data_IF_649614366689
#
_entry.id   IF_649614366689
#
_cell.length_a   1.000
_cell.length_b   1.000
_cell.length_c   1.000
_cell.angle_alpha   90.00
_cell.angle_beta   90.00
_cell.angle_gamma   90.00
#
_symmetry.space_group_name_H-M   'P 1'
#
loop_
_entity.id
_entity.type
_entity.pdbx_description
1 polymer ?
#
# COMPACT_ATOMS: atom_id res chain seq x y z
N UNK A 1 -1.88 20.58 12.08
CA UNK A 1 -3.02 20.43 11.13
C UNK A 1 -4.17 21.23 11.41
N UNK A 2 -4.15 21.43 12.54
CA UNK A 2 -5.50 22.31 12.98
C UNK A 2 -5.21 23.64 12.53
N UNK A 3 -4.73 24.37 12.19
CA UNK A 3 -4.62 25.61 11.95
C UNK A 3 -4.99 26.07 10.54
N UNK A 4 -4.81 25.06 9.80
CA UNK A 4 -4.72 25.38 8.36
C UNK A 4 -6.07 24.87 7.74
N UNK A 5 -6.76 23.78 8.66
CA UNK A 5 -8.34 23.22 8.46
C UNK A 5 -8.96 25.02 8.87
N UNK A 6 -8.64 25.27 9.44
CA UNK A 6 -9.63 26.35 10.14
C UNK A 6 -9.57 27.79 9.60
N UNK A 7 -8.01 28.00 9.02
CA UNK A 7 -8.46 28.49 7.47
C UNK A 7 -8.76 28.57 6.25
N UNK A 8 -9.09 27.27 5.71
CA UNK A 8 -9.47 26.53 5.08
C UNK A 8 -11.10 26.60 4.66
N UNK A 9 -11.76 26.86 6.13
CA UNK A 9 -12.87 27.01 6.80
C UNK A 9 -13.66 28.01 6.43
N UNK A 10 -12.85 28.81 6.94
CA UNK A 10 -12.82 30.42 6.94
C UNK A 10 -13.29 30.94 5.42
N UNK A 11 -12.08 30.81 4.74
CA UNK A 11 -12.02 31.00 3.23
C UNK A 11 -13.32 30.61 2.78
N UNK A 12 -13.36 29.14 2.59
CA UNK A 12 -14.78 28.59 2.28
C UNK A 12 -16.18 29.67 2.37
N UNK A 13 -15.82 29.93 3.74
CA UNK A 13 -17.44 30.30 4.47
C UNK A 13 -17.14 31.96 4.37
N UNK A 14 -16.27 32.87 4.13
CA UNK A 14 -16.34 34.37 4.45
C UNK A 14 -15.27 35.07 3.15
N UNK A 15 -14.80 34.24 2.41
CA UNK A 15 -14.16 34.19 0.59
C UNK A 15 -12.72 34.36 1.26
N UNK A 16 -12.07 34.06 -0.28
CA UNK A 16 -10.35 33.78 -0.33
C UNK A 16 -9.40 34.92 0.18
N UNK A 17 -10.17 35.59 0.89
CA UNK A 17 -8.80 37.07 1.01
C UNK A 17 -9.34 36.65 2.68
N UNK A 18 -10.16 36.37 3.36
CA UNK A 18 -10.57 36.46 4.80
C UNK A 18 -9.48 35.69 5.70
N UNK A 19 -8.77 36.57 6.83
CA UNK A 19 -7.56 35.96 7.36
C UNK A 19 -8.07 36.03 9.05
N UNK A 20 -7.30 35.70 9.82
CA UNK A 20 -7.78 35.75 11.02
C UNK A 20 -8.26 37.08 11.72
N UNK A 21 -6.98 38.11 11.15
CA UNK A 21 -6.96 39.29 11.50
C UNK A 21 -8.25 39.94 11.12
N UNK A 22 -8.74 40.51 9.69
CA UNK A 22 -9.27 40.68 9.33
C UNK A 22 -10.80 40.14 9.81
N UNK A 23 -10.94 39.16 9.86
CA UNK A 23 -12.13 38.50 10.33
C UNK A 23 -12.35 39.11 11.72
N UNK A 24 -11.39 39.11 12.77
CA UNK A 24 -11.79 39.29 13.99
C UNK A 24 -11.60 41.50 13.85
N UNK A 25 -11.27 41.65 13.03
CA UNK A 25 -11.53 43.40 12.79
C UNK A 25 -10.15 43.94 13.58
N UNK A 26 -9.12 42.95 13.78
CA UNK A 26 -7.89 43.77 14.42
C UNK A 26 -6.88 43.66 14.01
N UNK A 27 -5.88 44.77 13.78
CA UNK A 27 -4.30 44.58 13.05
C UNK A 27 -3.44 43.32 13.39
N UNK A 28 -2.73 42.54 12.61
CA UNK A 28 -1.61 41.64 12.72
C UNK A 28 -0.91 42.04 13.82
N UNK A 29 -0.26 43.19 14.35
CA UNK A 29 0.34 43.40 15.20
C UNK A 29 -0.42 43.76 16.95
N UNK A 30 -1.78 43.71 16.79
CA UNK A 30 -2.65 43.62 17.97
C UNK A 30 -2.17 42.76 19.01
N UNK A 31 -2.24 43.39 20.28
CA UNK A 31 -2.13 42.77 21.49
C UNK A 31 -2.97 41.48 22.08
N UNK A 32 -2.65 40.50 22.75
CA UNK A 32 -3.63 40.09 23.48
C UNK A 32 -5.26 40.54 24.18
N UNK A 33 -5.19 41.98 24.57
CA UNK A 33 -5.67 42.73 25.34
C UNK A 33 -7.14 42.84 24.29
N UNK A 34 -6.92 43.50 23.00
CA UNK A 34 -7.18 43.82 21.58
C UNK A 34 -8.18 42.47 21.28
N UNK A 35 -6.94 41.54 20.93
CA UNK A 35 -7.99 40.04 20.64
C UNK A 35 -8.87 39.74 21.76
N UNK A 36 -8.65 39.72 22.88
CA UNK A 36 -9.67 39.53 23.81
C UNK A 36 -11.00 40.54 23.78
N UNK A 37 -10.85 41.66 23.45
CA UNK A 37 -12.17 43.01 22.91
C UNK A 37 -12.53 42.56 22.12
N UNK A 38 -11.64 41.97 20.96
CA UNK A 38 -12.34 41.76 19.98
C UNK A 38 -13.37 40.54 20.25
N UNK A 39 -12.94 39.24 20.73
CA UNK A 39 -13.81 38.28 20.72
C UNK A 39 -14.78 38.26 21.86
N UNK A 40 -14.76 39.39 22.70
CA UNK A 40 -16.11 39.95 23.51
C UNK A 40 -17.25 40.23 22.70
N UNK A 41 -16.77 41.06 21.67
CA UNK A 41 -17.78 41.81 21.11
C UNK A 41 -18.15 40.79 19.66
N UNK A 42 -17.75 40.03 19.51
CA UNK A 42 -17.95 39.01 18.51
C UNK A 42 -18.87 37.57 18.56
N UNK A 43 -18.08 37.41 19.99
CA UNK A 43 -18.88 36.42 20.93
C UNK A 43 -20.61 36.80 21.47
N UNK A 44 -20.67 38.16 21.55
CA UNK A 44 -22.03 39.03 22.00
C UNK A 44 -22.77 38.96 20.51
N UNK A 45 -22.31 39.05 19.41
CA UNK A 45 -23.23 38.95 18.16
C UNK A 45 -23.64 37.59 17.44
N UNK A 46 -22.40 36.77 17.75
CA UNK A 46 -22.96 35.46 17.24
C UNK A 46 -22.95 34.75 18.20
N UNK A 47 -23.62 34.65 19.88
CA UNK A 47 -23.88 34.20 21.14
C UNK A 47 -25.16 33.24 21.03
N UNK A 48 -25.35 31.76 20.82
CA UNK A 48 -26.42 30.90 20.52
C UNK A 48 -27.31 31.42 20.98
N UNK A 49 -27.29 31.97 22.12
CA UNK A 49 -28.54 32.29 23.02
C UNK A 49 -29.40 33.08 22.34
N UNK A 50 -28.41 34.46 21.93
CA UNK A 50 -29.44 35.24 21.08
C UNK A 50 -29.60 35.60 19.56
N UNK A 51 -29.08 34.13 18.67
CA UNK A 51 -29.60 33.73 17.28
C UNK A 51 -29.77 31.80 17.94
N UNK A 52 -31.21 31.85 18.23
CA UNK A 52 -31.45 30.62 18.43
C UNK A 52 -32.07 30.03 16.91
N UNK A 53 -31.64 29.16 16.43
CA UNK A 53 -31.81 28.63 15.06
C UNK A 53 -31.39 29.11 14.10
N UNK A 54 -30.35 29.78 14.22
CA UNK A 54 -29.60 30.39 13.24
C UNK A 54 -28.41 29.52 13.07
N UNK A 55 -28.18 28.24 12.33
CA UNK A 55 -27.12 27.38 12.05
C UNK A 55 -25.82 27.71 11.35
N UNK A 56 -25.58 29.08 10.94
CA UNK A 56 -24.49 30.15 10.69
C UNK A 56 -24.21 30.65 11.65
N UNK A 57 -25.00 31.59 12.47
CA UNK A 57 -24.44 32.15 13.67
C UNK A 57 -23.67 30.60 14.54
N UNK A 58 -23.97 29.90 14.46
CA UNK A 58 -23.43 28.58 15.69
C UNK A 58 -22.28 28.37 15.09
N UNK A 59 -21.99 27.94 13.89
CA UNK A 59 -20.78 27.55 12.93
C UNK A 59 -19.96 28.88 13.33
N UNK A 60 -20.09 30.46 12.91
CA UNK A 60 -19.49 31.20 12.99
C UNK A 60 -19.31 31.88 14.86
N UNK A 61 -19.62 31.12 15.71
CA UNK A 61 -19.04 31.22 16.90
C UNK A 61 -18.21 30.25 17.36
N UNK A 62 -18.04 29.38 16.78
CA UNK A 62 -17.52 27.94 17.00
C UNK A 62 -16.39 27.73 16.16
N UNK A 63 -15.98 28.57 15.25
CA UNK A 63 -14.86 29.06 14.56
C UNK A 63 -14.50 30.07 15.35
N UNK A 64 -14.81 31.19 15.82
CA UNK A 64 -14.64 32.41 16.42
C UNK A 64 -13.91 32.18 17.82
N UNK A 65 -14.40 30.92 18.74
CA UNK A 65 -13.96 30.28 20.06
C UNK A 65 -12.42 29.76 19.37
N UNK A 66 -12.41 29.04 18.58
CA UNK A 66 -10.87 28.10 17.66
C UNK A 66 -9.53 28.99 17.13
N UNK A 67 -10.65 30.04 16.29
CA UNK A 67 -9.37 31.27 15.91
C UNK A 67 -8.82 32.51 17.02
N UNK A 68 -9.71 32.53 17.68
CA UNK A 68 -9.12 33.24 19.27
C UNK A 68 -8.34 32.30 20.42
N UNK A 69 -8.64 31.43 20.10
CA UNK A 69 -7.86 30.13 21.03
C UNK A 69 -6.43 29.92 20.82
N UNK A 70 -5.99 30.18 19.29
CA UNK A 70 -5.15 29.89 18.30
C UNK A 70 -4.18 31.28 18.83
N UNK A 71 -4.99 32.65 18.13
CA UNK A 71 -4.31 33.68 18.62
C UNK A 71 -3.82 34.01 19.77
N UNK A 72 -4.49 33.80 20.68
CA UNK A 72 -4.38 33.86 22.41
C UNK A 72 -2.72 33.20 22.76
N UNK A 73 -2.49 32.27 22.08
CA UNK A 73 -1.26 31.14 22.35
C UNK A 73 -0.41 31.78 21.66
N UNK A 74 0.89 32.08 21.89
CA UNK A 74 2.23 32.70 21.50
C UNK A 74 2.71 31.84 20.53
N UNK A 75 2.80 30.37 20.53
CA UNK A 75 3.38 29.26 19.75
C UNK A 75 2.36 28.76 18.46
N UNK A 76 1.31 28.62 18.56
CA UNK A 76 -0.41 28.73 17.70
C UNK A 76 0.13 30.09 17.13
N UNK A 77 0.22 31.20 17.47
CA UNK A 77 0.26 32.49 16.77
C UNK A 77 1.18 32.71 16.08
N UNK A 78 2.57 32.19 16.46
CA UNK A 78 4.11 32.38 15.77
C UNK A 78 3.73 31.51 14.55
N UNK A 79 2.94 29.93 14.72
CA UNK A 79 3.02 29.75 13.75
C UNK A 79 2.31 29.88 12.42
N UNK A 80 0.79 30.39 13.14
CA UNK A 80 -0.16 31.01 11.88
C UNK A 80 0.76 32.28 11.02
N UNK A 81 1.27 33.06 12.20
CA UNK A 81 1.84 34.70 11.80
C UNK A 81 3.29 34.08 10.58
N UNK A 82 3.86 32.90 10.88
CA UNK A 82 4.88 31.88 9.55
C UNK A 82 4.62 31.69 8.45
N UNK A 83 3.00 31.30 8.49
CA UNK A 83 2.40 31.15 7.18
C UNK A 83 1.34 32.09 6.48
N UNK A 84 0.81 32.85 7.43
CA UNK A 84 0.25 34.38 6.77
C UNK A 84 1.51 35.00 5.92
N UNK A 85 2.43 35.08 6.52
CA UNK A 85 4.01 36.01 5.62
C UNK A 85 4.53 35.19 4.58
N UNK A 86 5.05 33.87 4.74
CA UNK A 86 5.89 32.80 3.91
C UNK A 86 4.76 32.18 2.87
N UNK A 87 3.37 32.38 3.18
CA UNK A 87 2.56 31.64 2.60
C UNK A 87 2.20 29.62 3.16
N UNK A 88 1.32 29.28 2.74
CA UNK A 88 1.18 27.98 3.35
C UNK A 88 2.29 26.94 1.89
N UNK A 89 2.66 26.08 2.31
CA UNK A 89 3.31 24.75 1.44
C UNK A 89 2.21 24.13 1.05
N UNK A 90 2.59 24.62 -0.52
CA UNK A 90 1.29 23.93 -1.75
C UNK A 90 1.39 22.13 -1.62
N UNK A 91 2.08 21.48 -1.02
CA UNK A 91 2.38 20.50 -1.53
C UNK A 91 1.47 19.53 0.21
N UNK A 92 0.61 19.67 0.13
CA UNK A 92 -0.55 19.03 1.60
C UNK A 92 -1.44 18.58 0.69
N UNK A 93 -1.44 17.06 1.06
CA UNK A 93 -2.53 16.44 0.59
C UNK A 93 -2.02 15.84 -0.93
N UNK A 94 -2.67 14.69 -1.00
CA UNK A 94 -3.03 13.86 -2.78
C UNK A 94 -3.91 14.92 -3.18
N UNK A 95 -4.54 16.14 -3.20
CA UNK A 95 -4.98 16.62 -4.00
C UNK A 95 -3.83 17.96 -4.53
N UNK A 96 -2.46 18.52 -3.83
CA UNK A 96 -1.32 18.80 -4.65
C UNK A 96 -1.39 17.82 -6.13
N UNK A 97 -1.32 16.11 -6.06
CA UNK A 97 -0.66 15.59 -6.92
C UNK A 97 -2.01 15.83 -8.14
N UNK A 98 -2.79 15.69 -7.31
CA UNK A 98 -4.01 15.84 -8.61
C UNK A 98 -4.25 17.31 -9.16
N UNK A 99 -4.08 18.07 -8.73
CA UNK A 99 -4.18 19.41 -9.07
C UNK A 99 -2.92 20.18 -10.04
N UNK A 100 -1.84 19.56 -10.03
CA UNK A 100 -0.51 19.57 -10.74
C UNK A 100 -0.79 18.67 -11.35
N UNK A 101 -0.73 17.46 -11.56
CA UNK A 101 -0.53 16.40 -12.45
C UNK A 101 -2.65 16.20 -12.58
N UNK A 102 -3.37 16.83 -13.65
CA UNK A 102 -4.08 16.08 -14.15
C UNK A 102 -4.28 15.07 -14.85
N UNK A 103 -4.57 13.98 -14.02
CA UNK A 103 -3.71 12.73 -14.80
C UNK A 103 -4.81 12.79 -15.91
N UNK A 104 -4.77 12.76 -17.23
CA UNK A 104 -5.28 12.07 -18.23
C UNK A 104 -5.36 10.64 -18.25
N UNK A 105 -6.41 10.14 -18.78
CA UNK A 105 -6.85 8.50 -18.83
C UNK A 105 -5.63 8.10 -19.12
N UNK A 106 -4.79 8.27 -20.11
CA UNK A 106 -3.52 7.71 -20.16
C UNK A 106 -2.31 7.29 -19.51
N UNK A 107 -2.27 8.30 -18.61
CA UNK A 107 -1.55 8.41 -17.52
C UNK A 107 -2.20 7.16 -16.29
N UNK A 108 -3.19 7.73 -15.84
CA UNK A 108 -3.72 6.26 -15.40
C UNK A 108 -3.77 4.83 -15.73
N UNK A 109 -3.87 4.97 -17.27
CA UNK A 109 -3.66 3.09 -17.62
C UNK A 109 -2.04 3.43 -17.39
N UNK A 110 -1.26 3.67 -17.59
CA UNK A 110 0.27 3.55 -17.57
C UNK A 110 0.42 3.26 -16.29
N UNK A 111 -0.02 4.04 -15.32
CA UNK A 111 0.56 3.64 -13.70
C UNK A 111 -0.28 2.48 -13.10
N UNK A 112 -1.29 2.18 -13.62
CA UNK A 112 -2.05 1.23 -13.42
C UNK A 112 -1.37 -0.28 -14.14
N UNK A 113 -1.34 -0.04 -15.45
CA UNK A 113 -0.06 -1.41 -16.11
C UNK A 113 0.73 -1.62 -15.31
N UNK A 114 1.81 -0.20 -15.07
CA UNK A 114 2.99 -0.60 -14.11
C UNK A 114 2.57 -1.34 -12.79
N UNK A 115 1.15 -0.72 -12.06
CA UNK A 115 1.01 -1.53 -10.77
C UNK A 115 1.00 -3.40 -11.22
N UNK A 116 0.05 -3.34 -12.08
CA UNK A 116 0.01 -4.98 -12.56
C UNK A 116 0.58 -5.70 -13.17
N UNK A 117 1.66 -5.12 -13.63
CA UNK A 117 3.30 -5.54 -13.66
C UNK A 117 3.76 -6.25 -12.76
N UNK A 118 3.93 -4.87 -11.76
CA UNK A 118 4.30 -5.36 -11.24
C UNK A 118 4.37 -6.68 -9.89
N UNK A 119 2.79 -6.30 -9.73
CA UNK A 119 1.95 -7.27 -9.22
C UNK A 119 2.33 -8.67 -9.58
N UNK A 120 2.39 -8.75 -11.17
CA UNK A 120 2.61 -10.63 -11.61
C UNK A 120 3.92 -10.84 -11.36
N UNK A 121 4.86 -9.90 -11.57
CA UNK A 121 6.46 -10.39 -10.81
C UNK A 121 6.31 -10.84 -9.96
N UNK A 122 5.86 -10.11 -8.78
CA UNK A 122 6.04 -10.64 -7.30
C UNK A 122 5.18 -11.97 -7.03
N UNK A 123 4.21 -11.77 -7.68
CA UNK A 123 3.40 -13.50 -7.85
C UNK A 123 4.34 -14.16 -8.56
N UNK A 124 4.80 -14.31 -9.65
CA UNK A 124 5.94 -15.02 -10.03
C UNK A 124 6.92 -15.20 -9.45
N UNK A 125 7.30 -14.81 -8.96
CA UNK A 125 8.80 -14.77 -7.63
C UNK A 125 8.17 -15.42 -6.73
N UNK A 126 6.99 -15.76 -6.16
CA UNK A 126 6.10 -16.23 -5.04
C UNK A 126 5.86 -17.78 -5.29
N UNK A 127 5.70 -17.87 -6.54
CA UNK A 127 5.52 -19.23 -6.96
C UNK A 127 6.77 -19.50 -7.07
N UNK A 128 7.66 -19.07 -7.65
CA UNK A 128 8.49 -19.93 -7.83
C UNK A 128 9.43 -20.36 -6.77
N UNK A 129 9.49 -19.67 -5.59
CA UNK A 129 10.06 -20.30 -4.07
C UNK A 129 9.25 -20.91 -3.82
N UNK A 130 7.85 -20.99 -3.45
CA UNK A 130 6.83 -22.23 -3.27
C UNK A 130 7.32 -23.67 -4.22
N UNK A 131 7.07 -23.73 -5.20
CA UNK A 131 7.75 -24.70 -6.36
C UNK A 131 8.83 -25.64 -5.51
N UNK A 132 9.60 -24.36 -5.56
CA UNK A 132 11.23 -25.05 -5.27
C UNK A 132 11.06 -25.74 -3.61
N UNK A 133 10.26 -24.91 -2.73
CA UNK A 133 9.90 -25.48 -1.42
C UNK A 133 9.15 -26.78 -1.24
N UNK A 134 7.81 -27.20 -2.02
CA UNK A 134 7.35 -28.60 -2.84
C UNK A 134 7.94 -29.53 -2.93
N UNK A 135 8.83 -29.19 -3.90
CA UNK A 135 9.92 -30.29 -4.77
C UNK A 135 10.81 -30.69 -3.36
N UNK A 136 11.43 -29.59 -2.79
CA UNK A 136 12.51 -29.86 -1.61
C UNK A 136 11.83 -31.04 -0.20
N UNK A 137 10.29 -30.79 -0.31
CA UNK A 137 9.73 -31.40 1.18
C UNK A 137 9.38 -33.02 0.13
N UNK A 138 9.12 -33.22 -1.16
CA UNK A 138 8.67 -34.23 -1.36
C UNK A 138 9.97 -34.70 -2.18
N UNK A 139 11.52 -34.53 -1.92
CA UNK A 139 12.56 -35.36 -2.08
C UNK A 139 12.35 -35.82 -0.68
N UNK A 140 12.72 -34.59 0.73
CA UNK A 140 12.75 -34.94 1.65
C UNK A 140 11.66 -36.26 2.54
N UNK A 141 10.59 -36.54 2.27
CA UNK A 141 9.50 -37.42 2.46
C UNK A 141 9.90 -38.74 1.42
N UNK A 142 10.53 -38.57 0.24
CA UNK A 142 10.70 -39.56 -0.24
C UNK A 142 11.89 -40.24 0.55
N UNK A 143 12.55 -39.64 1.16
CA UNK A 143 13.86 -40.32 1.51
C UNK A 143 13.63 -40.82 2.79
N UNK A 144 12.67 -40.33 3.31
CA UNK A 144 12.55 -40.94 5.04
C UNK A 144 11.41 -41.75 4.51
N UNK A 145 10.61 -42.14 3.50
CA UNK A 145 10.09 -43.92 3.46
C UNK A 145 10.70 -44.74 2.99
N UNK A 146 11.72 -44.11 2.25
CA UNK A 146 13.21 -45.06 2.07
C UNK A 146 13.59 -46.16 3.15
N UNK A 147 13.61 -45.17 4.34
CA UNK A 147 14.46 -46.25 5.48
C UNK A 147 13.42 -47.24 6.24
N UNK A 148 12.22 -46.68 6.23
CA UNK A 148 11.25 -47.32 6.81
C UNK A 148 10.59 -48.81 5.99
N UNK A 149 10.19 -48.58 4.77
CA UNK A 149 9.72 -49.58 3.91
C UNK A 149 10.67 -50.69 3.01
N UNK A 150 12.03 -50.41 3.65
CA UNK A 150 12.69 -51.76 2.54
C UNK A 150 12.94 -52.70 2.76
N UNK A 151 12.41 -53.96 2.13
CA UNK A 151 11.55 -55.35 2.13
C UNK A 151 13.31 -56.48 3.22
N UNK A 152 12.64 -56.79 4.10
CA UNK A 152 13.72 -57.55 5.10
C UNK A 152 14.39 -58.22 4.39
N UNK A 153 15.42 -58.13 4.16
CA UNK A 153 16.42 -58.96 3.88
C UNK A 153 17.44 -58.60 2.82
N UNK A 154 17.10 -56.97 2.01
CA UNK A 154 17.88 -56.48 1.20
C UNK A 154 18.18 -55.08 2.22
N UNK A 155 19.65 -55.31 2.05
CA UNK A 155 20.37 -54.10 2.96
C UNK A 155 19.53 -52.38 1.53
N UNK A 156 19.24 -51.70 2.51
CA UNK A 156 18.93 -50.64 2.04
C UNK A 156 20.17 -50.22 0.83
N UNK A 157 19.78 -50.13 -0.32
CA UNK A 157 21.68 -49.70 -0.82
C UNK A 157 20.92 -48.40 -1.13
N UNK A 158 21.57 -47.61 -0.89
CA UNK A 158 21.49 -46.19 -1.12
C UNK A 158 21.17 -45.95 -2.58
N UNK A 159 19.92 -45.03 -3.04
CA UNK A 159 19.52 -44.77 -4.41
C UNK A 159 18.86 -45.83 -5.20
N UNK A 160 18.01 -46.66 -4.33
CA UNK A 160 16.38 -47.30 -4.74
C UNK A 160 15.27 -47.40 -4.08
N UNK A 161 14.78 -46.71 -4.62
CA UNK A 161 13.34 -45.90 -3.78
C UNK A 161 12.34 -46.53 -4.33
N UNK A 162 10.77 -46.81 -4.03
CA UNK A 162 9.35 -46.12 -4.03
C UNK A 162 8.94 -45.55 -3.27
N UNK A 163 7.82 -44.54 -4.38
CA UNK A 163 6.96 -43.91 -4.37
C UNK A 163 5.67 -43.84 -4.14
N UNK A 164 4.52 -43.93 -3.47
CA UNK A 164 3.46 -43.79 -3.75
C UNK A 164 2.76 -42.91 -4.19
N UNK A 165 1.93 -43.04 -5.72
CA UNK A 165 1.83 -41.80 -6.70
C UNK A 165 0.18 -42.23 -7.19
N UNK A 166 -0.66 -41.65 -6.45
CA UNK A 166 -2.27 -42.21 -6.80
C UNK A 166 -2.36 -43.55 -5.75
N UNK A 167 -2.67 -44.47 -6.39
CA UNK A 167 -2.92 -45.65 -5.55
C UNK A 167 -2.01 -46.98 -6.04
N UNK A 168 -0.49 -46.68 -6.87
CA UNK A 168 0.20 -47.52 -7.17
C UNK A 168 1.63 -46.97 -6.85
N UNK A 169 2.40 -47.79 -6.48
CA UNK A 169 3.83 -48.00 -5.81
C UNK A 169 5.06 -47.69 -7.33
N UNK A 170 5.58 -46.44 -7.21
CA UNK A 170 6.57 -46.67 -8.64
C UNK A 170 7.76 -46.52 -7.85
N UNK A 171 9.03 -47.43 -8.75
CA UNK A 171 10.51 -47.08 -8.23
C UNK A 171 11.01 -45.56 -8.76
N UNK A 172 11.22 -45.12 -7.49
CA UNK A 172 12.06 -44.26 -8.17
C UNK A 172 13.77 -43.86 -7.81
N UNK A 173 14.25 -43.13 -7.73
CA UNK A 173 16.27 -42.96 -7.57
C UNK A 173 15.68 -41.33 -7.28
N UNK A 174 16.76 -41.27 -5.78
CA UNK A 174 16.63 -39.67 -5.35
C UNK A 174 18.11 -40.07 -6.30
N UNK A 175 18.58 -38.88 -6.61
CA UNK A 175 19.94 -38.88 -7.69
C UNK A 175 20.55 -37.49 -6.94
N UNK A 176 20.99 -37.02 -5.67
CA UNK A 176 21.52 -35.59 -5.11
C UNK A 176 20.53 -35.27 -4.34
N UNK A 177 20.23 -33.97 -4.14
CA UNK A 177 19.54 -32.92 -3.59
C UNK A 177 18.13 -32.67 -3.58
N UNK A 178 18.31 -32.43 -5.34
CA UNK A 178 17.12 -31.88 -6.40
C UNK A 178 16.79 -32.55 -7.24
N UNK A 179 16.85 -33.85 -7.20
CA UNK A 179 16.59 -34.47 -9.01
C UNK A 179 16.17 -35.88 -8.28
N UNK A 180 14.44 -36.21 -8.98
CA UNK A 180 14.01 -37.81 -8.30
C UNK A 180 13.96 -38.03 -10.11
N UNK A 181 14.67 -39.36 -10.30
CA UNK A 181 13.99 -40.35 -11.18
C UNK A 181 12.92 -41.31 -10.99
N UNK A 182 11.76 -41.04 -11.82
CA UNK A 182 10.34 -42.19 -11.29
C UNK A 182 9.84 -43.25 -12.43
N UNK A 183 10.25 -44.76 -12.60
CA UNK A 183 9.63 -45.66 -13.08
C UNK A 183 8.90 -45.97 -12.89
N UNK A 184 8.11 -45.82 -13.97
CA UNK A 184 6.29 -46.00 -13.72
C UNK A 184 6.39 -47.07 -14.14
N UNK A 185 7.08 -48.21 -14.74
CA UNK A 185 6.73 -49.75 -15.39
C UNK A 185 8.40 -50.62 -15.21
N UNK A 186 8.34 -51.53 -14.17
CA UNK A 186 9.43 -52.89 -14.25
C UNK A 186 10.08 -52.85 -15.72
N UNK A 187 9.54 -53.00 -16.76
CA UNK A 187 10.18 -53.34 -18.11
C UNK A 187 10.25 -53.04 -19.16
N UNK A 188 9.32 -51.65 -18.96
CA UNK A 188 9.50 -50.71 -20.91
C UNK A 188 9.00 -49.40 -20.01
N UNK A 189 8.74 -48.64 -19.37
CA UNK A 189 8.94 -47.22 -19.13
C UNK A 189 9.95 -46.85 -18.92
N UNK A 190 9.77 -45.40 -20.35
CA UNK A 190 11.13 -44.41 -20.15
C UNK A 190 10.72 -43.42 -18.62
N UNK A 191 12.31 -43.43 -18.23
CA UNK A 191 12.44 -42.50 -16.65
C UNK A 191 11.79 -41.18 -16.78
N UNK A 192 10.85 -41.07 -15.90
CA UNK A 192 10.44 -39.87 -15.61
C UNK A 192 11.04 -38.77 -15.18
N UNK A 193 12.13 -38.10 -15.79
CA UNK A 193 13.05 -37.10 -14.70
C UNK A 193 12.46 -35.90 -14.16
N UNK A 194 12.36 -35.60 -12.91
CA UNK A 194 12.01 -34.66 -11.66
C UNK A 194 12.98 -33.94 -11.53
N UNK A 195 12.57 -32.71 -12.23
CA UNK A 195 14.20 -31.82 -11.74
C UNK A 195 13.89 -30.63 -11.41
N UNK A 196 14.05 -30.06 -10.54
CA UNK A 196 13.85 -28.47 -9.79
C UNK A 196 14.69 -27.97 -10.70
N UNK A 197 15.24 -27.88 -11.84
CA UNK A 197 15.76 -26.80 -12.91
C UNK A 197 14.58 -26.82 -14.14
N UNK A 198 13.67 -27.48 -13.61
CA UNK A 198 12.57 -26.86 -15.08
C UNK A 198 11.86 -26.26 -13.94
N UNK A 199 12.03 -25.59 -13.15
CA UNK A 199 11.11 -24.60 -12.26
C UNK A 199 11.54 -23.17 -13.38
N UNK A 200 10.67 -22.93 -14.14
CA UNK A 200 11.07 -21.55 -14.83
C UNK A 200 11.50 -20.59 -13.90
N UNK A 201 12.59 -19.39 -14.12
CA UNK A 201 12.86 -18.82 -13.49
C UNK A 201 11.55 -17.61 -14.18
N UNK A 202 10.78 -17.01 -12.92
CA UNK A 202 9.84 -15.83 -13.91
C UNK A 202 10.63 -14.72 -14.52
N UNK A 203 10.95 -14.58 -15.42
CA UNK A 203 11.69 -13.61 -16.75
C UNK A 203 11.07 -12.13 -16.59
N UNK A 204 11.33 -10.98 -16.75
CA UNK A 204 10.90 -9.99 -17.63
C UNK A 204 10.08 -9.86 -18.69
N UNK A 205 11.04 -10.85 -19.74
CA UNK A 205 9.74 -11.70 -20.53
C UNK A 205 8.65 -11.55 -20.75
N UNK A 206 8.32 -12.25 -19.36
CA UNK A 206 7.22 -13.52 -19.31
C UNK A 206 5.88 -11.97 -18.30
N UNK A 207 6.58 -10.59 -18.77
CA UNK A 207 5.25 -9.69 -18.33
C UNK A 207 4.25 -9.72 -19.16
N UNK A 208 2.88 -9.48 -18.70
CA UNK A 208 1.89 -9.72 -19.13
C UNK A 208 1.96 -8.70 -20.88
N UNK A 209 2.62 -7.29 -20.50
CA UNK A 209 2.60 -6.16 -21.30
C UNK A 209 3.77 -6.61 -22.27
N UNK A 210 4.73 -7.34 -22.23
CA UNK A 210 5.86 -7.29 -23.07
C UNK A 210 5.61 -8.86 -23.65
N UNK A 211 4.70 -9.47 -23.21
CA UNK A 211 4.34 -11.02 -23.86
C UNK A 211 3.19 -11.09 -25.04
N UNK A 212 1.97 -9.43 -24.31
CA UNK A 212 1.17 -9.43 -25.44
C UNK A 212 1.17 -9.36 -26.88
N UNK A 213 2.33 -8.40 -27.51
CA UNK A 213 2.71 -8.50 -28.97
C UNK A 213 2.85 -9.87 -29.06
N UNK A 214 3.24 -10.52 -28.67
CA UNK A 214 3.99 -11.39 -29.47
C UNK A 214 2.92 -12.83 -29.81
N UNK A 215 1.32 -12.86 -29.06
CA UNK A 215 0.55 -13.94 -29.29
C UNK A 215 -0.50 -13.51 -30.06
N UNK A 216 -0.04 -12.45 -30.57
CA UNK A 216 -1.36 -11.30 -31.91
C UNK A 216 -0.46 -11.85 -33.71
N UNK A 217 0.79 -12.34 -33.24
CA UNK A 217 1.15 -11.87 -34.59
C UNK A 217 1.49 -13.71 -35.29
N UNK A 218 1.27 -14.44 -34.10
CA UNK A 218 0.85 -16.14 -35.05
C UNK A 218 -0.52 -16.95 -35.57
#
# INVERSE_FOLDING_TARGET
PEIFDIVDALEKAEGKDTNFYNWLGVAPSATQNEISKAYRKLSLKWHPDKNKGDPKAKERFTRLGVIVSILRDPTSRERYNFFYKNGVPRWRGTGYLYSRFRPGLGTVTVVLLLIAAGMQHIAGQINYHQEKRKIAQFVAEARTHMIHDAPKGRAATLGRSYVEVGQRNMRCEVKGDNYIVVYPDERTGEPIHLNTEWVTKPTVSDLFIIAWPKHWIY
#
